data_IF_410244803067
#
_entry.id   IF_410244803067
#
_cell.length_a   1.000
_cell.length_b   1.000
_cell.length_c   1.000
_cell.angle_alpha   90.00
_cell.angle_beta   90.00
_cell.angle_gamma   90.00
#
_symmetry.space_group_name_H-M   'P 1'
#
loop_
_entity.id
_entity.type
_entity.pdbx_description
1 polymer ?
#
# COMPACT_ATOMS: atom_id res chain seq x y z
N UNK A 1 14.88 11.00 30.05
CA UNK A 1 14.16 9.64 30.47
C UNK A 1 12.89 9.80 29.35
N UNK A 2 13.08 10.05 28.33
CA UNK A 2 11.65 10.29 27.15
C UNK A 2 12.16 9.82 25.85
N UNK A 3 13.50 9.54 25.77
CA UNK A 3 13.88 9.21 24.10
C UNK A 3 14.18 7.58 23.55
N UNK A 4 14.00 6.26 24.43
CA UNK A 4 14.14 5.20 24.69
C UNK A 4 12.59 4.40 24.25
N UNK A 5 11.41 4.98 24.17
CA UNK A 5 10.85 4.35 23.80
C UNK A 5 10.03 4.46 22.25
N UNK A 6 10.37 5.37 21.77
CA UNK A 6 9.89 5.78 20.14
C UNK A 6 10.56 4.89 19.47
N UNK A 7 11.94 4.81 19.52
CA UNK A 7 12.56 3.88 18.66
C UNK A 7 12.62 2.45 18.51
N UNK A 8 12.46 2.28 20.52
CA UNK A 8 12.06 0.51 20.44
C UNK A 8 10.97 -0.17 19.85
N UNK A 9 9.17 0.59 19.68
CA UNK A 9 8.57 0.63 18.93
C UNK A 9 8.71 0.39 17.68
N UNK A 10 9.40 1.21 16.58
CA UNK A 10 9.77 1.89 15.78
C UNK A 10 10.74 0.67 14.92
N UNK A 11 11.47 -0.14 15.55
CA UNK A 11 12.66 -1.49 15.67
C UNK A 11 11.26 -2.10 15.20
N UNK A 12 10.24 -2.32 16.75
CA UNK A 12 9.69 -4.06 16.96
C UNK A 12 8.56 -3.79 15.45
N UNK A 13 8.42 -2.83 14.98
CA UNK A 13 7.53 -2.48 14.06
C UNK A 13 8.22 -2.77 12.60
N UNK A 14 9.53 -2.54 12.67
CA UNK A 14 10.15 -2.80 11.43
C UNK A 14 10.56 -4.32 11.11
N UNK A 15 11.07 -4.88 12.49
CA UNK A 15 11.08 -6.69 12.39
C UNK A 15 9.41 -7.79 12.36
N UNK A 16 8.54 -6.97 12.74
CA UNK A 16 7.34 -7.16 12.03
C UNK A 16 6.90 -7.00 10.64
N UNK A 17 7.19 -6.08 10.14
CA UNK A 17 7.27 -5.69 8.52
C UNK A 17 8.29 -6.77 7.93
N UNK A 18 9.27 -7.35 8.35
CA UNK A 18 10.26 -8.58 7.57
C UNK A 18 9.40 -9.83 8.02
N UNK A 19 8.67 -10.18 8.43
CA UNK A 19 8.07 -11.39 9.11
C UNK A 19 6.77 -12.02 8.25
N UNK A 20 6.09 -11.15 7.73
CA UNK A 20 5.08 -11.66 6.72
C UNK A 20 5.52 -11.90 5.07
N UNK A 21 6.14 -13.48 5.22
CA UNK A 21 5.87 -13.96 3.94
C UNK A 21 4.80 -14.40 3.11
N UNK A 22 4.04 -14.09 2.92
CA UNK A 22 2.90 -14.68 2.50
C UNK A 22 1.73 -13.19 2.32
N UNK A 23 2.09 -12.46 0.70
CA UNK A 23 1.03 -12.08 0.20
C UNK A 23 -0.30 -12.66 -0.10
N UNK A 24 -1.22 -11.44 0.95
CA UNK A 24 -2.58 -12.07 0.65
C UNK A 24 -3.75 -11.94 -0.79
N UNK A 25 -3.89 -12.97 -1.18
CA UNK A 25 -5.05 -12.41 -2.51
C UNK A 25 -5.60 -11.51 -2.76
N UNK A 26 -5.91 -10.68 -3.16
CA UNK A 26 -6.74 -9.55 -2.50
C UNK A 26 -8.10 -10.19 -2.65
N UNK A 27 -8.68 -11.18 -3.35
CA UNK A 27 -9.99 -11.55 -2.89
C UNK A 27 -10.15 -12.25 -2.02
N UNK A 28 -9.24 -12.17 -0.80
CA UNK A 28 -9.20 -13.28 0.67
C UNK A 28 -9.10 -12.07 1.62
N UNK A 29 -9.03 -10.63 0.88
CA UNK A 29 -8.70 -9.74 2.19
C UNK A 29 -9.39 -9.76 3.20
N UNK A 30 -9.50 -10.02 4.70
CA UNK A 30 -10.55 -9.18 5.60
C UNK A 30 -10.32 -8.29 5.64
N UNK A 31 -11.61 -7.27 5.45
CA UNK A 31 -11.93 -5.60 6.09
C UNK A 31 -11.30 -5.54 7.35
N UNK A 32 -10.39 -4.27 7.32
CA UNK A 32 -9.96 -3.70 9.10
C UNK A 32 -9.20 -4.72 9.49
N UNK A 33 -8.30 -5.18 9.01
CA UNK A 33 -6.87 -6.03 9.34
C UNK A 33 -6.15 -5.53 8.63
N UNK A 34 -4.74 -5.68 9.22
CA UNK A 34 -3.30 -5.48 8.74
C UNK A 34 -3.28 -6.78 7.98
N UNK A 35 -3.21 -6.29 6.43
CA UNK A 35 -2.63 -7.21 4.85
C UNK A 35 -1.18 -6.78 4.58
N UNK A 36 -0.95 -7.93 3.80
CA UNK A 36 0.28 -7.61 2.62
C UNK A 36 -0.62 -8.09 1.33
N UNK A 37 -0.50 -7.29 0.49
CA UNK A 37 -0.51 -7.94 -0.40
C UNK A 37 0.32 -7.24 -2.13
N UNK A 38 0.31 -8.12 -2.81
CA UNK A 38 1.68 -8.13 -3.90
C UNK A 38 0.91 -7.84 -5.05
N UNK A 39 0.65 -7.05 -6.20
CA UNK A 39 0.78 -6.91 -7.87
C UNK A 39 0.96 -6.15 -8.44
N UNK A 40 0.72 -5.64 -9.73
CA UNK A 40 0.84 -5.04 -10.99
C UNK A 40 -0.05 -3.51 -10.67
N UNK A 41 0.63 -2.39 -10.39
CA UNK A 41 0.10 -1.06 -10.64
C UNK A 41 -0.84 -1.03 -12.20
N UNK A 42 -1.81 -1.23 -12.13
CA UNK A 42 -2.94 -1.20 -13.48
C UNK A 42 -2.82 0.83 -13.61
N UNK A 43 -2.96 1.45 -12.75
CA UNK A 43 -3.42 3.23 -12.92
C UNK A 43 -2.89 3.69 -11.61
N UNK A 44 -2.93 5.37 -12.08
CA UNK A 44 -2.46 6.39 -11.27
C UNK A 44 -3.12 6.85 -11.55
N UNK A 45 -3.68 7.63 -10.99
CA UNK A 45 -5.04 8.89 -11.38
C UNK A 45 -4.51 10.17 -9.55
N UNK A 46 -4.08 11.19 -9.89
CA UNK A 46 -3.62 12.53 -9.55
C UNK A 46 -4.74 13.85 -9.47
N UNK A 47 -4.87 14.30 -8.35
CA UNK A 47 -5.54 15.12 -7.83
C UNK A 47 -5.11 16.62 -8.60
N UNK A 48 -6.45 16.66 -8.91
CA UNK A 48 -6.19 18.34 -10.54
C UNK A 48 -5.61 19.52 -8.91
N UNK A 49 -4.69 20.22 -9.72
CA UNK A 49 -4.61 21.65 -9.10
C UNK A 49 -5.94 22.24 -8.54
N UNK A 50 -4.94 23.28 -7.56
CA UNK A 50 -6.43 23.58 -6.49
C UNK A 50 -7.10 22.42 -5.72
N UNK A 51 -7.25 21.31 -5.89
CA UNK A 51 -7.56 20.31 -4.42
C UNK A 51 -6.50 20.15 -3.87
N UNK A 52 -6.63 19.57 -2.79
CA UNK A 52 -5.41 19.04 -1.61
C UNK A 52 -4.81 17.86 -2.20
N UNK A 53 -3.69 17.42 -2.44
CA UNK A 53 -2.75 16.61 -2.67
C UNK A 53 -3.29 15.41 -2.49
N UNK A 54 -4.00 14.31 -3.33
CA UNK A 54 -4.08 12.83 -2.94
C UNK A 54 -3.82 12.47 -4.64
N UNK A 55 -3.15 10.97 -4.21
CA UNK A 55 -2.39 10.24 -4.88
C UNK A 55 -3.25 8.87 -5.04
N UNK A 56 -3.96 8.41 -6.34
CA UNK A 56 -4.37 7.24 -5.68
C UNK A 56 -4.20 6.27 -7.23
N UNK A 57 -3.90 5.15 -6.69
CA UNK A 57 -3.29 4.18 -7.49
C UNK A 57 -4.44 2.61 -7.53
N UNK A 58 -4.23 1.91 -8.92
CA UNK A 58 -5.40 0.85 -8.06
C UNK A 58 -4.30 -0.25 -8.85
N UNK A 59 -3.89 -1.04 -7.59
CA UNK A 59 -3.42 -2.61 -7.78
C UNK A 59 -4.36 -4.02 -8.07
N UNK A 60 -3.48 -4.67 -8.90
CA UNK A 60 -4.21 -5.86 -9.15
C UNK A 60 -2.60 -7.18 -9.78
N UNK A 61 -3.89 -7.89 -8.49
CA UNK A 61 -3.22 -9.25 -8.08
C UNK A 61 -3.16 -10.54 -9.11
N UNK A 62 -4.42 -10.23 -9.71
CA UNK A 62 -4.95 -11.38 -11.00
C UNK A 62 -6.12 -11.87 -9.83
N UNK A 63 -6.52 -11.94 -8.60
CA UNK A 63 -7.39 -12.41 -7.63
C UNK A 63 -8.60 -11.01 -7.46
N UNK A 64 -8.27 -9.75 -7.79
CA UNK A 64 -9.41 -8.45 -7.88
C UNK A 64 -8.51 -6.87 -7.28
N UNK A 65 -8.99 -6.26 -6.82
CA UNK A 65 -8.37 -4.47 -7.19
C UNK A 65 -8.31 -3.68 -6.05
N UNK A 66 -7.12 -3.48 -5.29
CA UNK A 66 -7.29 -2.39 -4.21
C UNK A 66 -6.85 -0.93 -4.44
N UNK A 67 -7.65 -0.06 -4.18
CA UNK A 67 -6.99 0.85 -4.42
C UNK A 67 -6.26 1.85 -3.17
N UNK A 68 -5.37 2.19 -3.22
CA UNK A 68 -4.28 2.96 -2.57
C UNK A 68 -4.18 4.04 -2.69
N UNK A 69 -4.66 4.92 -1.71
CA UNK A 69 -4.95 6.65 -1.50
C UNK A 69 -3.38 7.15 -0.49
N UNK A 70 -2.80 7.83 -0.90
CA UNK A 70 -1.52 8.71 -0.55
C UNK A 70 -2.32 9.85 -0.29
N UNK A 71 -3.15 10.56 0.99
CA UNK A 71 -3.12 11.53 1.43
C UNK A 71 -1.77 12.73 1.26
N UNK A 72 -1.60 13.82 0.97
CA UNK A 72 -1.10 15.09 0.90
C UNK A 72 0.01 14.66 -0.17
N UNK A 73 0.09 13.86 -0.44
CA UNK A 73 0.77 13.20 -2.01
C UNK A 73 0.89 13.70 -2.77
N UNK A 74 1.63 14.82 -4.29
CA UNK A 74 1.47 14.74 -4.95
C UNK A 74 2.20 13.76 -6.28
N UNK A 75 3.34 12.78 -5.44
CA UNK A 75 4.01 11.59 -6.20
C UNK A 75 4.59 11.20 -5.33
N UNK A 76 4.58 9.89 -5.87
CA UNK A 76 5.65 9.07 -4.74
C UNK A 76 6.92 8.66 -6.19
N UNK A 77 8.19 9.06 -5.61
CA UNK A 77 9.27 8.44 -6.46
C UNK A 77 9.43 6.99 -6.51
N UNK A 78 9.50 6.36 -8.07
CA UNK A 78 9.90 5.47 -8.75
C UNK A 78 8.24 4.51 -8.35
N UNK A 79 6.95 4.95 -8.21
CA UNK A 79 6.11 4.13 -8.49
C UNK A 79 5.30 4.91 -10.19
N UNK A 80 5.14 3.73 -10.80
CA UNK A 80 4.73 4.20 -12.00
C UNK A 80 3.72 2.71 -12.61
N UNK A 81 2.87 2.99 -13.22
CA UNK A 81 1.94 2.11 -14.03
C UNK A 81 2.98 0.72 -14.86
N UNK A 82 2.46 -0.81 -14.29
CA UNK A 82 3.26 -1.46 -14.94
C UNK A 82 4.04 -2.29 -14.16
N UNK A 83 4.59 -1.52 -12.86
CA UNK A 83 5.26 -1.98 -11.88
C UNK A 83 4.56 -2.89 -10.91
N UNK A 84 5.55 -3.85 -10.44
CA UNK A 84 4.91 -5.08 -9.43
C UNK A 84 5.26 -4.48 -8.55
N UNK A 85 4.40 -4.07 -7.18
CA UNK A 85 4.26 -3.28 -6.15
C UNK A 85 3.68 -4.51 -4.88
N UNK A 86 4.59 -4.34 -3.80
CA UNK A 86 4.08 -4.82 -2.32
C UNK A 86 3.71 -3.97 -1.64
N UNK A 87 2.28 -3.72 -1.17
CA UNK A 87 1.90 -2.75 -0.19
C UNK A 87 1.14 -3.49 1.26
N UNK A 88 1.48 -3.01 2.01
CA UNK A 88 1.53 -3.23 3.29
C UNK A 88 0.49 -2.48 4.24
N UNK A 89 -0.96 -2.62 4.68
CA UNK A 89 -1.35 -1.39 5.31
C UNK A 89 -2.95 -2.09 5.89
N UNK A 90 -3.73 -1.07 6.23
CA UNK A 90 -5.48 -1.96 6.50
C UNK A 90 -6.11 -1.55 5.31
N UNK A 91 -6.42 -2.67 4.61
CA UNK A 91 -7.51 -2.56 3.72
C UNK A 91 -9.14 -2.28 4.59
N UNK A 92 -9.83 -1.13 3.87
CA UNK A 92 -10.97 -0.87 4.04
C UNK A 92 -12.01 -1.24 3.16
N UNK A 93 -13.19 -1.91 3.05
CA UNK A 93 -13.69 -1.92 2.23
C UNK A 93 -14.73 -0.52 1.64
N UNK A 94 -14.71 -0.36 0.44
CA UNK A 94 -15.52 0.86 -0.01
C UNK A 94 -16.61 0.93 -1.09
N UNK A 95 -17.63 0.66 -0.52
CA UNK A 95 -18.35 0.22 -2.13
C UNK A 95 -18.57 -1.46 -2.52
N UNK A 96 -17.76 -1.52 -3.31
CA UNK A 96 -17.68 -2.86 -4.21
C UNK A 96 -15.64 -2.97 -4.30
N UNK A 97 -15.27 -2.12 -3.89
CA UNK A 97 -13.90 -2.12 -3.95
C UNK A 97 -13.09 -2.32 -2.14
N UNK A 98 -11.92 -2.80 -2.41
CA UNK A 98 -11.15 -2.32 -1.04
C UNK A 98 -9.97 -1.39 -1.68
N UNK A 99 -9.78 -0.24 -0.20
CA UNK A 99 -9.19 0.87 -0.47
C UNK A 99 -8.32 0.85 0.83
N UNK A 100 -6.99 1.24 0.68
CA UNK A 100 -5.66 1.35 1.83
C UNK A 100 -5.29 2.66 1.91
N UNK A 101 -5.13 3.09 2.67
CA UNK A 101 -4.83 4.29 3.29
C UNK A 101 -3.37 4.55 3.24
N UNK A 102 -2.56 5.61 2.57
CA UNK A 102 -1.44 5.86 3.29
C UNK A 102 -0.62 3.93 3.41
N UNK A 103 -0.35 3.51 2.35
CA UNK A 103 0.25 2.04 2.46
C UNK A 103 1.71 2.47 2.72
N UNK A 104 2.05 1.40 3.07
CA UNK A 104 3.91 1.53 2.77
C UNK A 104 3.92 0.32 1.66
N UNK A 105 4.72 0.43 1.14
CA UNK A 105 4.92 0.01 -0.49
C UNK A 105 6.69 -0.33 -0.38
N UNK A 106 6.79 -1.31 -1.27
CA UNK A 106 7.88 -1.70 -1.95
C UNK A 106 7.53 -2.28 -3.18
N UNK A 107 8.87 -1.26 -3.63
CA UNK A 107 8.73 -1.88 -5.00
C UNK A 107 9.41 -3.48 -5.72
N UNK A 108 9.44 -4.32 -5.86
CA UNK A 108 9.53 -5.39 -6.10
C UNK A 108 10.30 -5.40 -7.75
N UNK A 109 11.43 -5.97 -7.45
CA UNK A 109 12.16 -6.04 -9.41
C UNK A 109 11.82 -6.75 -10.07
N UNK A 110 11.29 -6.60 -11.14
CA UNK A 110 10.90 -6.87 -11.96
C UNK A 110 11.89 -8.36 -13.11
N UNK A 111 11.34 -9.56 -12.33
CA UNK A 111 12.49 -10.87 -12.66
C UNK A 111 12.25 -10.81 -14.57
N UNK A 112 13.15 -10.40 -14.78
CA UNK A 112 13.08 -10.47 -16.79
C UNK A 112 13.10 -11.82 -17.18
#
# INVERSE_FOLDING_TARGET
>A
MASDLRTRLEAEDEAALRGARGTTPISEVVARKKVCLSGVLQSITYSAIGRPAQLNAILYDGTGTVELRWLGRRDIPGIRVGLHLEVEGTATPQGDHLVMMNPLYRILPQTH
#
